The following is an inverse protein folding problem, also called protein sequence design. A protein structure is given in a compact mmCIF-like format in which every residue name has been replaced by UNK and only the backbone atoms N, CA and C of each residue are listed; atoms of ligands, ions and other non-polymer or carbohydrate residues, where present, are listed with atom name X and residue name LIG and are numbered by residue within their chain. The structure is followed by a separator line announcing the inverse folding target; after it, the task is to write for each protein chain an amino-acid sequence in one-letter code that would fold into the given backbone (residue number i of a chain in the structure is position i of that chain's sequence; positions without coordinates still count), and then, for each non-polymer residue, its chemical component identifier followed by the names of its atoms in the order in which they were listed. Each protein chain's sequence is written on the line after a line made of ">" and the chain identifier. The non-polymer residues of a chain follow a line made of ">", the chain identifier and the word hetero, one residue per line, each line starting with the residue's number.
data_IF_335131266394
#
_entry.id   IF_335131266394
#
_cell.length_a   1.000
_cell.length_b   1.000
_cell.length_c   1.000
_cell.angle_alpha   90.00
_cell.angle_beta   90.00
_cell.angle_gamma   90.00
#
_symmetry.space_group_name_H-M   'P 1'
#
loop_
_entity.id
_entity.type
_entity.pdbx_description
1 polymer ?
#
# COMPACT_ATOMS: atom_id res chain seq x y z
N UNK A 1 -5.53 -1.04 20.23
CA UNK A 1 -4.41 -1.15 18.86
C UNK A 1 -4.83 -0.10 17.92
N UNK A 2 -5.86 0.57 17.76
CA UNK A 2 -5.69 2.20 16.92
C UNK A 2 -4.64 2.72 16.44
N UNK A 3 -3.67 3.20 18.07
CA UNK A 3 -3.32 4.14 18.11
C UNK A 3 -2.01 4.00 17.57
N UNK A 4 -1.34 2.49 17.13
CA UNK A 4 0.27 2.82 16.35
C UNK A 4 -0.75 3.45 14.98
N UNK A 5 -1.82 2.23 14.22
CA UNK A 5 -2.01 2.83 12.85
C UNK A 5 -2.66 4.43 12.62
N UNK A 6 -3.48 4.58 13.47
CA UNK A 6 -3.52 5.99 13.89
C UNK A 6 -2.20 7.32 13.49
N UNK A 7 -1.09 7.02 14.49
CA UNK A 7 0.17 7.38 14.49
C UNK A 7 0.67 7.09 12.85
N UNK A 8 1.22 5.75 12.49
CA UNK A 8 1.37 5.75 11.23
C UNK A 8 0.94 6.32 10.46
N UNK A 9 -0.21 5.80 10.04
CA UNK A 9 -1.27 6.90 9.24
C UNK A 9 -1.36 8.38 8.72
N UNK A 10 -1.11 8.77 9.82
CA UNK A 10 -0.78 10.37 9.85
C UNK A 10 -0.18 10.93 9.19
N UNK A 11 -0.42 12.23 8.06
CA UNK A 11 0.38 12.58 7.16
C UNK A 11 1.60 13.06 7.56
N UNK A 12 1.88 13.48 8.66
CA UNK A 12 3.23 13.81 9.49
C UNK A 12 4.16 12.80 9.35
N UNK A 13 3.88 11.70 9.61
CA UNK A 13 4.74 10.66 9.97
C UNK A 13 4.79 9.72 8.50
N UNK A 14 3.60 9.90 8.01
CA UNK A 14 3.26 8.96 7.17
C UNK A 14 4.76 9.15 5.92
N UNK A 15 4.98 10.70 5.28
CA UNK A 15 6.04 10.39 4.55
C UNK A 15 7.33 10.20 5.32
N UNK A 16 7.51 10.25 6.58
CA UNK A 16 8.80 9.77 7.09
C UNK A 16 8.97 8.59 6.85
N UNK A 17 8.07 7.62 7.47
CA UNK A 17 8.12 6.23 7.36
C UNK A 17 8.30 5.90 5.95
N UNK A 18 7.80 6.04 4.99
CA UNK A 18 7.85 6.02 3.48
C UNK A 18 9.27 6.26 2.66
N UNK A 19 9.77 7.58 3.60
CA UNK A 19 11.19 7.09 3.25
C UNK A 19 12.40 6.75 3.87
N UNK A 20 11.75 5.57 4.96
CA UNK A 20 12.62 4.96 5.75
C UNK A 20 13.03 3.63 5.29
N UNK A 21 14.38 3.70 5.00
CA UNK A 21 14.74 2.07 4.50
C UNK A 21 14.32 0.97 5.64
N UNK A 22 14.59 1.35 6.98
CA UNK A 22 14.22 0.14 7.35
C UNK A 22 12.51 0.39 8.22
N UNK A 23 11.89 -0.03 7.66
CA UNK A 23 10.16 0.64 7.55
C UNK A 23 10.00 -0.88 9.10
N UNK A 24 10.39 -1.94 8.18
CA UNK A 24 10.29 -3.42 9.28
C UNK A 24 10.83 -3.16 11.10
N UNK A 25 11.92 -3.11 11.15
CA UNK A 25 12.74 -2.22 12.17
C UNK A 25 11.68 -1.47 13.23
N UNK A 26 11.59 -0.18 12.32
CA UNK A 26 11.27 0.68 13.07
C UNK A 26 9.65 0.00 13.60
N UNK A 27 8.66 -0.36 12.88
CA UNK A 27 7.59 -1.17 13.08
C UNK A 27 7.44 -2.00 14.20
N UNK A 28 8.44 -2.88 14.21
CA UNK A 28 8.82 -3.77 14.83
C UNK A 28 8.88 -3.26 16.31
N UNK A 29 10.21 -2.56 16.18
CA UNK A 29 10.39 -1.64 17.81
C UNK A 29 9.38 -0.49 18.48
N UNK A 30 8.70 -0.14 17.75
CA UNK A 30 6.92 0.47 17.84
C UNK A 30 6.01 -0.58 18.69
N UNK A 31 5.72 -1.70 18.06
CA UNK A 31 5.18 -2.79 18.59
C UNK A 31 5.57 -3.22 19.69
N UNK A 32 6.90 -3.92 19.89
CA UNK A 32 7.85 -4.08 20.99
C UNK A 32 7.22 -3.46 22.38
N UNK A 33 7.37 -2.59 22.48
CA UNK A 33 6.78 -1.49 23.09
C UNK A 33 5.54 -1.77 23.70
N UNK A 34 4.49 -1.73 23.11
CA UNK A 34 3.63 -1.90 23.13
C UNK A 34 2.76 -3.56 23.59
N UNK A 35 3.36 -4.36 23.07
CA UNK A 35 2.89 -5.45 23.62
C UNK A 35 3.49 -6.12 24.68
N UNK A 36 4.75 -6.04 25.15
CA UNK A 36 5.81 -6.19 25.36
C UNK A 36 4.83 -6.05 27.04
N UNK A 37 4.30 -7.33 27.94
CA UNK A 37 3.80 -7.76 28.93
C UNK A 37 4.97 -7.97 29.88
N UNK A 38 4.91 -7.21 30.96
CA UNK A 38 5.94 -7.61 31.83
C UNK A 38 5.50 -9.24 32.83
N UNK A 39 4.95 -9.85 32.46
CA UNK A 39 4.36 -11.65 32.35
C UNK A 39 5.79 -12.28 32.66
N UNK A 40 6.05 -13.05 33.55
CA UNK A 40 6.89 -14.01 33.83
C UNK A 40 6.91 -15.17 32.92
N UNK A 41 7.52 -14.65 31.47
CA UNK A 41 7.08 -16.01 30.30
C UNK A 41 8.33 -16.78 29.89
N UNK A 42 8.24 -18.34 30.94
CA UNK A 42 8.87 -19.20 30.57
C UNK A 42 9.68 -19.05 28.81
N UNK A 43 10.93 -19.78 28.84
CA UNK A 43 11.53 -20.14 27.90
C UNK A 43 10.90 -21.37 27.06
N UNK A 44 10.46 -21.18 25.55
CA UNK A 44 9.89 -22.65 24.73
C UNK A 44 10.82 -23.53 24.60
N UNK A 45 9.80 -24.77 24.31
CA UNK A 45 10.66 -25.91 24.35
C UNK A 45 11.98 -26.06 23.74
N UNK A 46 12.19 -25.33 22.40
CA UNK A 46 13.49 -25.11 21.75
C UNK A 46 14.84 -24.11 22.53
N UNK A 47 14.54 -23.83 23.47
CA UNK A 47 15.15 -22.34 24.37
C UNK A 47 15.32 -21.51 23.96
N UNK A 48 14.11 -21.04 23.01
CA UNK A 48 14.19 -19.50 22.74
C UNK A 48 13.27 -18.78 24.15
N UNK A 49 13.54 -17.72 24.47
CA UNK A 49 13.54 -16.99 25.94
C UNK A 49 12.19 -15.56 24.76
N UNK A 50 10.84 -15.22 25.41
CA UNK A 50 10.20 -14.85 25.55
C UNK A 50 10.49 -13.57 24.35
N UNK A 51 11.35 -12.77 24.93
CA UNK A 51 11.49 -11.67 23.40
C UNK A 51 11.93 -11.96 22.91
N UNK A 52 12.80 -13.07 21.92
CA UNK A 52 13.35 -13.78 21.18
C UNK A 52 11.89 -14.25 20.29
N UNK A 53 10.91 -15.16 21.28
CA UNK A 53 9.59 -15.48 20.08
C UNK A 53 8.95 -14.30 20.15
N UNK A 54 8.49 -13.25 20.77
CA UNK A 54 7.82 -12.47 20.56
C UNK A 54 8.66 -11.49 19.37
N UNK A 55 10.08 -11.19 18.91
CA UNK A 55 10.35 -10.34 18.20
C UNK A 55 10.01 -11.09 16.61
N UNK A 56 10.18 -12.74 16.59
CA UNK A 56 9.65 -13.66 15.67
C UNK A 56 8.64 -13.29 15.33
N UNK A 57 7.68 -13.61 16.28
CA UNK A 57 6.42 -13.23 15.92
C UNK A 57 5.70 -11.41 14.93
N UNK A 58 6.42 -10.42 15.61
CA UNK A 58 5.91 -9.13 15.51
C UNK A 58 6.84 -8.79 14.10
N UNK A 59 8.16 -9.48 14.01
CA UNK A 59 8.94 -9.77 12.34
C UNK A 59 7.99 -10.52 11.67
N UNK A 60 7.15 -11.52 11.62
CA UNK A 60 6.30 -11.94 10.36
C UNK A 60 4.87 -10.86 10.28
N UNK A 61 3.98 -10.29 11.41
CA UNK A 61 3.33 -9.36 11.08
C UNK A 61 3.48 -8.25 10.59
N UNK A 62 4.70 -7.71 11.14
CA UNK A 62 5.45 -6.20 10.25
C UNK A 62 5.22 -6.91 8.47
N UNK A 63 6.12 -7.78 8.43
CA UNK A 63 6.13 -8.02 6.84
C UNK A 63 4.89 -8.32 6.35
N UNK A 64 3.93 -8.74 7.08
CA UNK A 64 2.57 -9.04 6.50
C UNK A 64 2.07 -7.92 6.37
N UNK A 65 1.68 -6.96 7.04
CA UNK A 65 1.48 -5.91 7.35
C UNK A 65 1.71 -4.34 6.06
N UNK A 66 3.19 -4.72 6.59
CA UNK A 66 3.96 -4.26 5.25
C UNK A 66 3.52 -4.43 3.60
N UNK A 67 3.52 -5.76 3.21
CA UNK A 67 3.65 -6.41 1.98
C UNK A 67 1.99 -6.18 1.66
N UNK A 68 0.77 -5.93 2.79
CA UNK A 68 -0.42 -5.63 2.35
C UNK A 68 -0.86 -4.26 1.79
N UNK A 69 0.67 -3.29 2.38
CA UNK A 69 0.33 -1.71 2.55
C UNK A 69 0.38 -1.55 0.90
N UNK A 70 1.55 -2.14 0.61
CA UNK A 70 2.12 -2.21 -0.96
C UNK A 70 1.24 -2.33 -1.44
N UNK A 71 0.24 -3.72 -1.41
CA UNK A 71 -0.59 -4.51 -2.24
C UNK A 71 -1.69 -3.28 -2.25
N UNK A 72 -2.19 -2.57 -1.32
CA UNK A 72 -3.32 -1.94 -0.94
C UNK A 72 -2.75 -0.65 -2.04
N UNK A 73 -1.64 -0.07 -2.19
CA UNK A 73 -1.61 1.07 -2.38
C UNK A 73 -0.95 1.13 -4.23
N UNK A 74 -0.71 -0.37 -4.52
CA UNK A 74 -0.42 -0.77 -6.05
C UNK A 74 -2.22 -1.28 -6.78
N UNK A 75 -2.82 -1.29 -6.14
CA UNK A 75 -4.11 -1.51 -6.43
C UNK A 75 -5.12 0.08 -6.85
N UNK A 76 -4.72 0.50 -5.77
CA UNK A 76 -5.13 2.25 -5.95
C UNK A 76 -4.94 2.74 -7.25
N UNK A 77 -3.03 2.85 -7.30
CA UNK A 77 -2.28 2.99 -8.58
C UNK A 77 -3.54 2.70 -10.10
N UNK A 78 -2.80 0.67 -10.22
CA UNK A 78 -4.02 0.52 -11.05
C UNK A 78 -5.07 0.74 -11.08
N UNK A 79 -5.77 0.87 -10.25
CA UNK A 79 -7.45 1.75 -10.81
C UNK A 79 -7.62 3.07 -11.42
N UNK A 80 -6.57 3.41 -10.64
CA UNK A 80 -6.41 5.00 -11.44
C UNK A 80 -6.01 5.22 -12.50
N UNK A 81 -5.35 4.29 -13.17
CA UNK A 81 -4.76 4.34 -14.61
C UNK A 81 -5.60 3.42 -15.83
N UNK A 82 -6.74 2.63 -15.10
CA UNK A 82 -7.66 1.81 -15.76
C UNK A 82 -8.44 3.20 -16.05
N UNK A 83 -8.98 3.33 -14.88
CA UNK A 83 -10.10 4.94 -15.23
C UNK A 83 -9.68 5.77 -16.16
N UNK A 84 -8.51 6.27 -16.46
CA UNK A 84 -7.57 7.23 -16.95
C UNK A 84 -7.51 6.88 -18.20
N UNK A 85 -7.22 5.30 -18.77
CA UNK A 85 -7.16 4.67 -20.15
C UNK A 85 -8.83 5.05 -20.88
N UNK A 86 -9.69 4.68 -19.62
CA UNK A 86 -11.30 4.28 -20.56
C UNK A 86 -11.69 6.35 -20.70
N UNK A 87 -10.91 7.30 -19.75
CA UNK A 87 -11.55 8.51 -20.12
C UNK A 87 -10.97 8.34 -21.45
N UNK A 88 -9.71 8.68 -21.84
CA UNK A 88 -9.49 8.62 -22.97
C UNK A 88 -9.92 8.19 -24.51
N UNK A 89 -10.41 7.08 -24.30
CA UNK A 89 -10.80 6.05 -25.39
C UNK A 89 -12.78 6.40 -25.64
N UNK A 90 -13.14 7.39 -24.30
CA UNK A 90 -14.54 8.11 -24.05
C UNK A 90 -14.54 9.24 -25.18
N UNK A 91 -13.02 9.91 -25.62
CA UNK A 91 -13.63 10.80 -26.40
C UNK A 91 -13.81 10.95 -28.17
N UNK A 92 -15.14 11.42 -27.96
CA UNK A 92 -15.55 11.35 -29.44
C UNK A 92 -15.09 11.64 -30.57
N UNK A 93 -13.82 11.39 -31.39
CA UNK A 93 -13.65 11.80 -32.71
C UNK A 93 -14.65 13.07 -33.48
N UNK A 94 -14.98 13.47 -32.86
CA UNK A 94 -16.08 14.72 -33.75
C UNK A 94 -15.00 14.54 -35.47
N UNK A 95 -16.07 13.80 -36.58
CA UNK A 95 -16.26 14.94 -37.81
C UNK A 95 -15.09 14.87 -38.16
N UNK A 96 -14.74 14.19 -39.41
CA UNK A 96 -13.57 14.67 -40.51
C UNK A 96 -14.51 13.68 -41.73
N UNK A 97 -15.29 13.27 -41.55
CA UNK A 97 -16.08 12.18 -42.90
C UNK A 97 -16.96 12.59 -43.50
N UNK A 98 -17.24 14.06 -43.28
CA UNK A 98 -18.66 14.54 -44.17
C UNK A 98 -17.97 16.35 -44.81
N UNK A 99 -17.24 15.82 -45.82
CA UNK A 99 -17.30 16.75 -47.25
C UNK A 99 -16.79 16.10 -48.18
N UNK A 100 -17.27 14.68 -48.76
CA UNK A 100 -17.30 14.36 -50.04
C UNK A 100 -18.61 13.93 -51.00
N UNK A 101 -19.38 15.61 -50.87
CA UNK A 101 -20.82 15.20 -51.78
C UNK A 101 -19.93 15.51 -52.71
N UNK A 102 -20.54 14.34 -53.47
CA UNK A 102 -21.07 14.79 -55.24
C UNK A 102 -21.27 15.86 -55.61
N UNK A 103 -20.33 16.52 -56.84
CA UNK A 103 -20.99 17.02 -57.98
C UNK A 103 -21.12 16.19 -59.33
N UNK A 104 -21.68 15.50 -59.60
CA UNK A 104 -22.31 15.09 -60.42
C UNK A 104 -22.29 15.64 -61.96
N UNK A 105 -21.76 15.29 -62.97
CA UNK A 105 -21.91 15.37 -64.57
C UNK A 105 -22.50 17.00 -65.00
N UNK A 106 -21.64 16.70 -66.44
CA UNK A 106 -22.09 17.68 -67.73
C UNK A 106 -21.53 19.09 -68.15
N UNK A 107 -21.06 19.30 -68.51
CA UNK A 107 -21.12 19.47 -70.17
C UNK A 107 -20.50 19.42 -71.03
#
# INVERSE_FOLDING_TARGET
>A
MEIVLDKLRSAKYASKFFACAKQKEVLVSLTTSLVECNEDLDFCDDGHSPEVVLNYVLSAAANTLLNNLCKVQNNKLAESKSKKRNKDESKPTENKAAKRKLNTLQA
#
